data_IF_235743259697
#
_entry.id   IF_235743259697
#
_cell.length_a   1.000
_cell.length_b   1.000
_cell.length_c   1.000
_cell.angle_alpha   90.00
_cell.angle_beta   90.00
_cell.angle_gamma   90.00
#
_symmetry.space_group_name_H-M   'P 1'
#
loop_
_entity.id
_entity.type
_entity.pdbx_description
1 polymer ?
#
# COMPACT_ATOMS: atom_id res chain seq x y z
N UNK A 1 22.04 10.76 -13.96
CA UNK A 1 21.14 10.21 -14.66
C UNK A 1 20.43 9.46 -13.73
N UNK A 2 19.07 9.12 -13.59
CA UNK A 2 18.13 8.61 -12.61
C UNK A 2 18.28 6.95 -13.27
N UNK A 3 18.52 6.29 -12.33
CA UNK A 3 19.05 4.70 -12.88
C UNK A 3 17.38 4.72 -12.87
N UNK A 4 16.35 4.79 -11.83
CA UNK A 4 14.95 4.15 -11.44
C UNK A 4 14.27 4.74 -12.57
N UNK A 5 14.25 6.10 -13.28
CA UNK A 5 13.51 6.69 -14.74
C UNK A 5 13.72 6.09 -15.48
N UNK A 6 15.09 5.45 -15.83
CA UNK A 6 15.17 4.75 -17.16
C UNK A 6 15.00 3.00 -17.18
N UNK A 7 14.50 2.66 -16.68
CA UNK A 7 14.29 1.35 -16.15
C UNK A 7 12.98 1.22 -16.91
N UNK A 8 13.06 0.39 -17.63
CA UNK A 8 11.85 0.38 -18.68
C UNK A 8 10.49 -0.67 -17.87
N UNK A 9 9.09 -0.46 -18.11
CA UNK A 9 8.01 -0.86 -17.41
C UNK A 9 7.74 -2.06 -18.59
N UNK A 10 7.33 -3.05 -18.34
CA UNK A 10 6.81 -4.33 -18.88
C UNK A 10 5.54 -4.63 -18.11
N UNK A 11 4.91 -4.39 -19.24
CA UNK A 11 2.98 -4.74 -19.14
C UNK A 11 2.88 -6.10 -19.04
N UNK A 12 2.14 -6.95 -18.46
CA UNK A 12 2.20 -8.09 -18.33
C UNK A 12 0.64 -8.30 -19.07
N UNK A 13 0.18 -9.17 -19.50
CA UNK A 13 -0.62 -9.14 -20.81
C UNK A 13 -1.93 -9.23 -19.85
N UNK A 14 -2.91 -9.31 -20.23
CA UNK A 14 -3.93 -8.74 -19.59
C UNK A 14 -4.40 -7.20 -19.33
N UNK A 15 -3.45 -6.34 -19.17
CA UNK A 15 -3.41 -4.89 -18.26
C UNK A 15 -2.88 -4.50 -19.95
N UNK A 16 -4.28 -3.21 -19.96
CA UNK A 16 -4.33 -2.09 -20.83
C UNK A 16 -3.72 -0.59 -20.98
N UNK A 17 -3.47 0.26 -21.56
CA UNK A 17 -2.92 1.17 -20.97
C UNK A 17 -3.47 2.29 -22.15
N UNK A 18 -3.86 3.08 -21.46
CA UNK A 18 -4.48 3.90 -22.23
C UNK A 18 -3.78 6.02 -21.75
N UNK A 19 -2.78 6.21 -23.00
CA UNK A 19 -2.05 7.04 -22.64
C UNK A 19 -2.50 8.46 -23.64
N UNK A 20 -2.74 9.20 -22.75
CA UNK A 20 -3.72 10.84 -23.16
C UNK A 20 -2.08 11.60 -22.61
N UNK A 21 -2.18 13.25 -23.27
CA UNK A 21 -1.08 14.24 -22.98
C UNK A 21 -0.88 14.32 -21.51
N UNK A 22 -1.94 14.25 -21.02
CA UNK A 22 -1.44 14.79 -19.34
C UNK A 22 -2.29 13.33 -18.29
N UNK A 23 -2.51 12.21 -18.44
CA UNK A 23 -3.16 11.57 -17.99
C UNK A 23 -2.59 10.40 -18.38
N UNK A 24 -2.57 9.34 -17.49
CA UNK A 24 -2.11 7.91 -17.80
C UNK A 24 -3.41 7.06 -16.90
N UNK A 25 -4.32 6.34 -17.73
CA UNK A 25 -5.50 4.69 -17.48
C UNK A 25 -4.43 3.73 -17.50
N UNK A 26 -4.62 2.67 -16.27
CA UNK A 26 -4.23 1.56 -16.24
C UNK A 26 -5.28 0.77 -16.11
N UNK A 27 -5.99 -0.25 -17.03
CA UNK A 27 -7.02 -1.13 -16.72
C UNK A 27 -6.22 -2.49 -16.52
N UNK A 28 -6.77 -3.25 -15.66
CA UNK A 28 -6.76 -4.92 -14.88
C UNK A 28 -7.32 -5.88 -15.04
N UNK A 29 -7.44 -7.11 -14.39
CA UNK A 29 -8.47 -7.83 -14.09
C UNK A 29 -8.78 -7.65 -12.84
N UNK A 30 -7.87 -6.70 -11.33
CA UNK A 30 -8.42 -5.83 -10.86
C UNK A 30 -8.84 -5.05 -10.24
N UNK A 31 -8.99 -3.72 -11.11
CA UNK A 31 -9.91 -2.76 -10.83
C UNK A 31 -8.86 -1.53 -12.37
N UNK A 32 -9.17 -0.73 -12.57
CA UNK A 32 -8.62 0.74 -12.97
C UNK A 32 -8.01 1.60 -12.09
N UNK A 33 -6.89 1.94 -12.37
CA UNK A 33 -6.07 3.27 -11.80
C UNK A 33 -6.00 4.35 -12.64
N UNK A 34 -5.97 5.83 -12.50
CA UNK A 34 -5.90 6.69 -13.26
C UNK A 34 -4.29 7.46 -12.36
N UNK A 35 -4.34 8.08 -13.37
CA UNK A 35 -2.56 8.98 -12.66
C UNK A 35 -2.82 10.36 -13.77
N UNK A 36 -2.92 11.69 -13.03
CA UNK A 36 -1.84 12.62 -13.70
C UNK A 36 -0.61 12.55 -13.78
N UNK A 37 0.47 12.90 -15.01
CA UNK A 37 1.53 13.56 -15.05
C UNK A 37 1.65 14.76 -15.29
N UNK A 38 3.01 15.57 -15.08
CA UNK A 38 3.31 16.77 -15.95
C UNK A 38 5.19 16.84 -15.86
N UNK A 39 5.25 17.15 -16.97
CA UNK A 39 6.73 17.61 -17.18
C UNK A 39 7.67 16.54 -17.41
N UNK A 40 6.92 15.11 -18.17
CA UNK A 40 7.51 13.79 -18.40
C UNK A 40 6.75 13.57 -19.79
N UNK A 41 7.16 12.82 -20.82
CA UNK A 41 6.60 11.81 -21.56
C UNK A 41 6.71 10.46 -21.41
N UNK A 42 5.06 10.20 -21.78
CA UNK A 42 5.29 8.48 -21.45
C UNK A 42 4.95 7.80 -22.69
N UNK A 43 5.78 6.85 -23.41
CA UNK A 43 5.70 6.19 -24.52
C UNK A 43 5.33 4.48 -24.61
N UNK A 44 4.95 4.10 -25.22
CA UNK A 44 4.39 2.54 -25.15
C UNK A 44 5.11 2.13 -26.70
N UNK A 45 6.31 0.76 -26.56
CA UNK A 45 6.37 -0.08 -27.35
C UNK A 45 6.77 -1.17 -27.26
N UNK A 46 5.98 -2.02 -28.15
CA UNK A 46 5.86 -3.40 -28.41
C UNK A 46 5.15 -3.82 -26.82
N UNK A 47 4.33 -3.51 -25.94
CA UNK A 47 4.33 -4.05 -24.40
C UNK A 47 5.11 -3.44 -23.68
N UNK A 48 6.09 -2.33 -23.97
CA UNK A 48 7.32 -1.85 -22.79
C UNK A 48 7.00 0.08 -22.75
N UNK A 49 6.46 -0.17 -21.68
CA UNK A 49 6.32 1.49 -21.23
C UNK A 49 8.09 2.35 -20.79
N UNK A 50 8.10 2.95 -21.46
CA UNK A 50 9.11 4.05 -21.16
C UNK A 50 8.79 5.42 -20.72
N UNK A 51 9.22 6.13 -19.65
CA UNK A 51 8.91 7.49 -19.14
C UNK A 51 10.21 8.12 -19.91
N UNK A 52 9.65 9.50 -20.46
CA UNK A 52 11.02 9.98 -20.45
C UNK A 52 10.91 11.88 -20.02
N UNK A 53 11.92 12.41 -19.88
CA UNK A 53 11.95 13.70 -19.09
C UNK A 53 12.08 14.89 -20.34
N UNK A 54 11.58 15.51 -20.05
CA UNK A 54 11.76 17.21 -20.97
C UNK A 54 12.57 17.78 -20.55
N UNK A 55 13.52 17.56 -19.46
CA UNK A 55 14.73 18.15 -19.74
C UNK A 55 15.53 17.89 -18.55
N UNK A 56 16.86 18.19 -18.37
CA UNK A 56 17.76 17.54 -17.34
C UNK A 56 17.34 18.48 -15.91
N UNK A 57 16.61 19.56 -16.09
CA UNK A 57 16.69 20.41 -14.55
C UNK A 57 16.30 19.19 -13.79
N UNK A 58 16.57 20.02 -12.56
CA UNK A 58 16.66 18.66 -11.11
C UNK A 58 14.89 18.04 -10.92
N UNK A 59 13.92 19.30 -10.77
CA UNK A 59 12.42 19.39 -10.93
C UNK A 59 11.80 17.84 -11.84
N UNK A 60 12.38 18.40 -13.36
CA UNK A 60 12.34 17.32 -14.28
C UNK A 60 12.99 15.68 -13.74
N UNK A 61 14.21 15.49 -13.36
CA UNK A 61 14.85 14.39 -13.07
C UNK A 61 14.12 13.65 -11.80
N UNK A 62 13.43 14.39 -10.32
CA UNK A 62 12.69 14.08 -9.77
C UNK A 62 11.29 13.76 -10.39
N UNK A 63 10.87 14.22 -10.95
CA UNK A 63 9.12 13.99 -11.83
C UNK A 63 9.43 12.78 -12.50
N UNK A 64 10.79 12.54 -13.06
CA UNK A 64 10.83 11.42 -14.13
C UNK A 64 11.24 9.92 -12.86
N UNK A 65 11.83 10.00 -12.18
CA UNK A 65 11.39 8.64 -11.33
C UNK A 65 10.21 8.57 -10.25
N UNK A 66 9.65 9.49 -9.82
CA UNK A 66 8.24 9.52 -9.38
C UNK A 66 7.37 9.02 -10.33
N UNK A 67 6.89 9.68 -11.52
CA UNK A 67 5.80 8.80 -12.20
C UNK A 67 6.54 7.66 -13.10
N UNK A 68 7.53 7.26 -13.23
CA UNK A 68 7.98 5.93 -13.56
C UNK A 68 7.85 5.08 -12.19
N UNK A 69 7.72 5.75 -10.86
CA UNK A 69 7.58 4.45 -10.06
C UNK A 69 6.07 4.23 -9.91
N UNK A 70 5.33 5.46 -9.96
CA UNK A 70 3.79 5.55 -9.92
C UNK A 70 3.17 4.70 -10.97
N UNK A 71 3.80 4.55 -12.28
CA UNK A 71 3.01 4.25 -12.97
C UNK A 71 3.73 1.98 -13.00
N UNK A 72 4.28 2.05 -12.57
CA UNK A 72 5.01 0.57 -12.37
C UNK A 72 4.07 0.08 -11.34
N UNK A 73 3.67 1.01 -10.06
CA UNK A 73 2.70 0.35 -9.13
C UNK A 73 1.51 0.31 -9.32
N UNK A 74 1.25 0.86 -10.58
CA UNK A 74 -0.49 0.67 -10.93
C UNK A 74 0.00 -0.40 -11.87
N UNK A 75 0.87 -0.49 -12.95
CA UNK A 75 0.61 -1.71 -13.53
C UNK A 75 1.05 -3.01 -12.59
N UNK A 76 1.52 -2.89 -11.79
CA UNK A 76 1.51 -4.51 -10.71
C UNK A 76 0.41 -4.50 -9.91
N UNK A 77 -0.15 -3.43 -9.28
CA UNK A 77 -1.20 -3.07 -8.90
C UNK A 77 -2.81 -3.91 -9.45
N UNK A 78 -2.98 -3.89 -11.09
CA UNK A 78 -4.15 -4.01 -11.70
C UNK A 78 -4.22 -5.44 -11.63
N UNK A 79 -2.84 -6.01 -12.29
CA UNK A 79 -2.10 -7.32 -12.36
C UNK A 79 -2.50 -8.12 -11.43
N UNK A 80 -1.37 -8.25 -9.77
CA UNK A 80 -1.23 -9.08 -9.26
C UNK A 80 -2.22 -8.45 -8.13
N UNK A 81 -2.28 -6.94 -7.68
CA UNK A 81 -2.50 -6.30 -6.38
C UNK A 81 -1.25 -6.05 -5.57
N UNK A 82 -1.77 -5.66 -4.33
CA UNK A 82 -0.92 -5.29 -3.19
C UNK A 82 -1.37 -5.69 -2.10
N UNK A 83 -0.60 -6.27 -1.29
CA UNK A 83 -1.09 -6.58 0.07
C UNK A 83 -0.75 -6.18 1.40
N UNK A 84 -0.99 -6.00 2.31
CA UNK A 84 -0.56 -5.57 3.86
C UNK A 84 -1.28 -6.06 4.94
N UNK A 85 -0.24 -6.72 5.37
CA UNK A 85 -0.37 -7.48 6.81
C UNK A 85 -0.25 -6.75 8.22
N UNK A 86 -1.29 -6.84 8.79
CA UNK A 86 -0.67 -6.13 10.44
C UNK A 86 -1.19 -7.44 11.18
N UNK A 87 0.19 -7.08 12.27
CA UNK A 87 -0.29 -7.82 13.03
C UNK A 87 -0.92 -7.13 14.69
N UNK A 88 -1.56 -7.76 15.38
CA UNK A 88 -2.19 -7.50 16.84
C UNK A 88 -1.38 -7.93 18.33
N UNK A 89 -0.13 -7.43 18.42
CA UNK A 89 0.18 -7.72 20.07
C UNK A 89 -0.66 -7.05 20.86
N UNK A 90 -1.36 -8.10 21.82
CA UNK A 90 -1.72 -7.77 23.17
C UNK A 90 -2.94 -8.73 24.01
N UNK A 91 -2.96 -9.11 24.62
CA UNK A 91 -3.55 -9.47 25.38
C UNK A 91 -5.00 -9.26 25.29
N UNK A 92 -6.13 -9.68 24.99
CA UNK A 92 -7.67 -9.56 24.56
C UNK A 92 -7.72 -8.68 23.70
N UNK A 93 -6.77 -8.49 22.70
CA UNK A 93 -6.88 -7.98 20.93
C UNK A 93 -7.54 -9.35 20.25
N UNK A 94 -8.14 -8.15 19.42
CA UNK A 94 -8.76 -8.87 18.36
C UNK A 94 -9.67 -8.21 17.02
N UNK A 95 -9.67 -8.72 16.06
CA UNK A 95 -10.03 -7.85 15.10
C UNK A 95 -11.38 -8.39 14.07
N UNK A 96 -12.25 -8.21 13.87
CA UNK A 96 -13.09 -9.25 12.84
C UNK A 96 -13.85 -8.55 11.26
N UNK A 97 -13.68 -8.19 10.93
CA UNK A 97 -14.24 -8.02 9.27
C UNK A 97 -15.50 -8.97 8.73
N UNK A 98 -16.38 -7.93 8.75
CA UNK A 98 -17.78 -7.90 7.99
C UNK A 98 -17.95 -7.01 7.00
N UNK A 99 -17.54 -7.78 5.81
CA UNK A 99 -17.65 -6.78 4.50
C UNK A 99 -16.66 -5.66 4.81
N UNK A 100 -17.36 -4.59 4.36
CA UNK A 100 -16.56 -3.47 4.33
C UNK A 100 -16.26 -2.84 5.87
N UNK A 101 -16.78 -3.42 6.72
CA UNK A 101 -16.61 -3.14 8.08
C UNK A 101 -15.37 -3.91 8.99
N UNK A 102 -14.57 -3.23 9.60
CA UNK A 102 -13.84 -3.63 10.66
C UNK A 102 -13.51 -3.34 12.22
N UNK A 103 -14.06 -4.48 12.61
CA UNK A 103 -14.31 -3.84 13.81
C UNK A 103 -12.95 -4.61 14.84
N UNK A 104 -12.33 -3.52 15.90
CA UNK A 104 -11.21 -3.67 16.60
C UNK A 104 -11.21 -3.68 18.05
N UNK A 105 -10.92 -4.36 18.95
CA UNK A 105 -10.76 -4.69 20.27
C UNK A 105 -9.47 -4.12 20.51
N UNK A 106 -8.94 -3.15 21.38
CA UNK A 106 -7.73 -2.91 21.38
C UNK A 106 -7.58 -2.79 22.92
N UNK A 107 -7.62 -3.11 23.79
CA UNK A 107 -8.05 -2.52 25.03
C UNK A 107 -7.96 -1.64 25.25
N UNK A 108 -9.13 -0.52 24.93
CA UNK A 108 -10.10 0.40 24.94
C UNK A 108 -11.42 0.01 25.67
N UNK A 109 -12.08 0.88 26.21
CA UNK A 109 -13.22 0.74 26.77
C UNK A 109 -14.48 0.15 26.03
N UNK A 110 -14.51 0.94 24.41
CA UNK A 110 -14.89 0.44 23.50
C UNK A 110 -14.16 -0.03 22.61
N UNK A 111 -14.82 -0.66 21.66
CA UNK A 111 -14.55 -0.89 20.05
C UNK A 111 -14.19 -0.01 19.46
N UNK A 112 -13.79 -0.40 18.40
CA UNK A 112 -13.52 0.40 17.35
C UNK A 112 -13.32 0.06 15.77
N UNK A 113 -14.34 0.77 15.51
CA UNK A 113 -14.80 0.42 14.42
C UNK A 113 -14.60 1.28 13.05
N UNK A 114 -14.39 0.62 12.28
CA UNK A 114 -13.83 1.70 10.69
C UNK A 114 -14.66 0.92 9.25
N UNK A 115 -14.56 1.81 8.90
CA UNK A 115 -15.46 1.39 7.05
C UNK A 115 -13.98 1.81 6.20
N UNK A 116 -14.52 0.57 5.51
CA UNK A 116 -13.24 0.72 4.53
C UNK A 116 -13.60 0.96 2.73
N UNK A 117 -12.81 1.85 2.32
CA UNK A 117 -13.60 1.57 0.73
C UNK A 117 -13.41 0.29 -0.05
N UNK A 118 -14.27 0.66 -0.63
CA UNK A 118 -14.74 -0.48 -2.15
C UNK A 118 -13.56 -1.32 -2.51
N UNK A 119 -12.44 -0.49 -2.50
CA UNK A 119 -11.66 -1.27 -3.50
C UNK A 119 -10.36 -1.85 -2.66
N UNK A 120 -10.59 -1.87 -0.97
CA UNK A 120 -10.03 -2.73 0.20
C UNK A 120 -10.39 -4.06 0.46
N UNK A 121 -10.39 -4.48 0.13
CA UNK A 121 -10.49 -5.58 0.95
C UNK A 121 -9.83 -6.17 2.26
N UNK A 122 -10.74 -6.30 2.84
CA UNK A 122 -10.05 -6.59 4.23
C UNK A 122 -10.42 -8.02 4.82
N UNK A 123 -9.72 -9.02 5.29
CA UNK A 123 -9.46 -10.70 5.61
C UNK A 123 -8.64 -10.16 6.88
N UNK A 124 -9.64 -11.10 8.03
CA UNK A 124 -9.05 -11.24 9.43
C UNK A 124 -8.74 -12.91 9.78
N UNK A 125 -7.54 -13.50 10.06
CA UNK A 125 -7.37 -14.55 10.72
C UNK A 125 -6.60 -14.37 12.19
N UNK A 126 -7.43 -15.38 12.51
CA UNK A 126 -6.95 -15.45 14.18
C UNK A 126 -6.97 -16.80 14.62
N UNK A 127 -5.70 -17.22 14.70
CA UNK A 127 -5.60 -18.45 14.89
C UNK A 127 -5.35 -18.99 16.99
N UNK A 128 -5.81 -20.08 17.59
CA UNK A 128 -5.34 -20.46 18.72
C UNK A 128 -3.98 -19.76 18.90
N UNK A 129 -3.31 -19.12 20.14
CA UNK A 129 -2.35 -18.95 20.83
C UNK A 129 -1.51 -18.44 19.45
N UNK A 130 -2.00 -17.27 18.39
CA UNK A 130 -1.52 -16.71 17.92
C UNK A 130 -1.66 -15.15 17.50
N UNK A 131 -1.11 -14.23 17.46
CA UNK A 131 -1.78 -12.80 16.83
C UNK A 131 -2.83 -12.51 16.35
N UNK A 132 -3.61 -12.21 16.28
CA UNK A 132 -4.62 -11.88 15.23
C UNK A 132 -3.88 -10.99 14.26
N UNK A 133 -4.44 -11.46 12.87
CA UNK A 133 -3.94 -11.04 11.84
C UNK A 133 -4.60 -10.06 10.84
N UNK A 134 -4.64 -8.72 9.96
CA UNK A 134 -5.48 -8.19 9.41
C UNK A 134 -4.81 -8.17 8.15
N UNK A 135 -5.57 -8.96 7.22
CA UNK A 135 -5.13 -9.20 5.91
C UNK A 135 -5.74 -7.60 5.02
N UNK A 136 -4.72 -6.92 3.67
CA UNK A 136 -5.63 -5.50 3.72
C UNK A 136 -5.01 -5.67 2.28
N UNK A 137 -5.80 -5.82 0.96
CA UNK A 137 -5.27 -6.44 -0.44
C UNK A 137 -6.42 -5.73 -1.58
N UNK A 138 -5.78 -4.64 -2.16
CA UNK A 138 -6.26 -3.45 -3.11
C UNK A 138 -4.95 -3.31 -4.51
N UNK A 139 -6.19 -3.21 -5.66
CA UNK A 139 -5.15 -2.76 -6.86
C UNK A 139 -4.01 -1.54 -6.35
N UNK A 140 -4.94 -0.59 -5.39
CA UNK A 140 -4.26 1.00 -5.41
C UNK A 140 -2.96 0.40 -4.15
N UNK A 141 -1.74 0.65 -4.40
CA UNK A 141 -0.59 0.72 -3.14
C UNK A 141 -0.56 1.53 -2.14
N UNK A 142 -1.09 3.23 -2.47
CA UNK A 142 -1.43 4.05 -2.15
C UNK A 142 -2.85 3.81 -0.97
N UNK A 143 -3.31 3.35 -1.54
CA UNK A 143 -4.71 3.46 -0.55
C UNK A 143 -4.66 2.26 0.55
N UNK A 144 -4.01 0.95 0.28
CA UNK A 144 -3.60 -0.07 1.27
C UNK A 144 -2.84 0.59 2.11
N UNK A 145 -1.74 1.13 1.78
CA UNK A 145 -0.97 2.11 2.59
C UNK A 145 -1.44 2.94 3.19
N UNK A 146 -2.00 3.86 2.60
CA UNK A 146 -2.84 4.85 3.62
C UNK A 146 -3.83 4.12 4.95
N UNK A 147 -4.68 2.98 4.43
CA UNK A 147 -5.69 2.49 5.40
C UNK A 147 -4.70 1.45 6.72
N UNK A 148 -3.44 0.61 6.03
CA UNK A 148 -2.87 0.40 6.96
C UNK A 148 -2.17 1.30 7.82
N UNK A 149 -1.78 2.59 7.75
CA UNK A 149 -1.19 3.54 8.81
C UNK A 149 -2.40 3.40 9.72
N UNK A 150 -3.32 3.88 9.05
CA UNK A 150 -4.79 4.84 9.75
C UNK A 150 -5.01 3.48 11.02
N UNK A 151 -5.24 2.27 10.74
CA UNK A 151 -5.13 1.18 11.39
C UNK A 151 -4.12 1.44 12.17
N UNK A 152 -2.88 1.29 12.16
CA UNK A 152 -1.33 0.87 13.13
C UNK A 152 -1.87 2.28 14.01
N UNK A 153 -2.39 3.23 13.88
CA UNK A 153 -2.34 4.72 14.11
C UNK A 153 -3.33 4.57 15.24
N UNK A 154 -4.71 4.00 15.57
CA UNK A 154 -5.22 3.71 16.74
C UNK A 154 -5.05 3.07 17.65
N UNK A 155 -3.62 1.94 17.38
CA UNK A 155 -2.82 2.25 18.96
C UNK A 155 -1.55 1.42 18.29
N UNK A 156 -0.47 2.09 18.45
CA UNK A 156 0.89 2.21 17.72
C UNK A 156 1.54 1.11 19.03
N UNK A 157 2.42 0.95 18.54
CA UNK A 157 3.22 -0.62 19.10
C UNK A 157 3.93 0.55 20.24
N UNK A 158 4.33 -0.37 21.19
CA UNK A 158 4.65 0.82 22.56
C UNK A 158 6.25 0.17 22.45
N UNK A 159 7.12 0.55 22.81
CA UNK A 159 8.84 0.45 22.74
C UNK A 159 9.15 -0.60 23.85
N UNK A 160 8.07 -1.10 25.16
CA UNK A 160 8.91 -1.82 26.15
C UNK A 160 7.95 -3.12 26.14
N UNK A 161 6.88 -3.51 26.35
CA UNK A 161 6.09 -4.31 25.66
C UNK A 161 6.26 -5.41 24.75
N UNK A 162 6.23 -4.24 23.62
CA UNK A 162 5.76 -4.02 22.18
C UNK A 162 4.22 -4.46 21.81
N UNK A 163 3.15 -4.16 22.65
CA UNK A 163 1.92 -4.24 22.25
C UNK A 163 1.32 -2.71 21.43
N UNK A 164 0.64 -3.12 20.65
CA UNK A 164 -0.08 -2.37 19.54
C UNK A 164 -0.04 -3.32 18.49
N UNK A 165 -0.65 -2.39 16.91
CA UNK A 165 -0.79 -2.73 15.66
C UNK A 165 0.95 -2.85 15.22
N UNK A 166 1.29 -3.68 14.57
CA UNK A 166 2.03 -3.30 13.82
C UNK A 166 2.31 -4.37 12.46
N UNK A 167 2.89 -4.00 11.34
CA UNK A 167 3.19 -4.55 10.38
C UNK A 167 3.74 -5.94 10.66
N UNK A 168 3.41 -6.93 10.02
CA UNK A 168 3.83 -8.60 9.86
C UNK A 168 5.37 -8.45 9.66
N UNK A 169 6.38 -8.58 10.20
CA UNK A 169 7.94 -8.48 10.45
C UNK A 169 8.33 -7.44 11.01
N UNK A 170 7.37 -6.45 11.20
CA UNK A 170 8.11 -5.26 11.77
C UNK A 170 8.94 -5.51 13.03
N UNK A 171 10.23 -4.86 13.49
CA UNK A 171 10.88 -5.25 14.63
C UNK A 171 10.97 -4.02 15.09
N UNK A 172 9.92 -3.73 16.20
CA UNK A 172 10.23 -2.75 17.29
C UNK A 172 11.41 -3.05 18.49
N UNK A 173 12.45 -1.59 18.21
CA UNK A 173 13.42 -1.38 19.21
C UNK A 173 12.47 -1.63 20.22
N UNK A 174 13.05 -2.18 21.38
CA UNK A 174 12.76 -2.31 22.64
C UNK A 174 13.47 -1.29 23.38
N UNK A 175 13.07 -0.96 24.67
CA UNK A 175 13.59 0.26 25.64
C UNK A 175 13.63 -1.44 27.00
N UNK A 176 14.70 -0.96 27.54
CA UNK A 176 14.92 -1.34 29.26
C UNK A 176 13.84 -0.45 29.83
N UNK A 177 12.93 -0.78 30.46
CA UNK A 177 11.77 -0.65 31.66
C UNK A 177 12.55 0.54 32.51
N UNK A 178 11.79 1.15 33.60
CA UNK A 178 12.76 1.33 34.64
C UNK A 178 13.21 0.16 35.57
N UNK A 179 14.18 0.66 35.88
CA UNK A 179 14.99 -0.77 36.90
C UNK A 179 14.41 -0.66 38.27
N UNK A 180 14.01 -1.18 39.25
CA UNK A 180 13.63 -0.59 39.93
C UNK A 180 14.91 -1.09 41.32
#
# INVERSE_FOLDING_TARGET
MSRIGNNPITVPEGVSIEISDNKIIVKGKLGEIEQEFSDVSVKMNEGVLNVERVSEAKEHKAKHGLYRSLINNMVIGVSEGWTKELELVGVGYRATAQGQKLELALGFSHSVVMSLAQEVKVETVSEKGANPIIKLTSYDKQLVGQVAAKIRSFRKPEPYKGKGIRFVGEQIRRKAGKQA
#
